data_IF_120998693902
#
_entry.id   IF_120998693902
#
_cell.length_a   1.000
_cell.length_b   1.000
_cell.length_c   1.000
_cell.angle_alpha   90.00
_cell.angle_beta   90.00
_cell.angle_gamma   90.00
#
_symmetry.space_group_name_H-M   'P 1'
#
loop_
_entity.id
_entity.type
_entity.pdbx_description
1 polymer ?
#
# COMPACT_ATOMS: atom_id res chain seq x y z
N UNK A 1 20.40 -29.97 2.05
CA UNK A 1 20.40 -28.72 1.47
C UNK A 1 20.63 -26.72 1.79
N UNK A 2 21.20 -26.67 1.35
CA UNK A 2 21.88 -25.33 2.55
C UNK A 2 20.69 -24.10 2.76
N UNK A 3 20.23 -23.69 3.48
CA UNK A 3 19.38 -22.38 3.65
C UNK A 3 19.33 -21.70 2.79
N UNK A 4 18.05 -20.81 2.40
CA UNK A 4 18.45 -19.70 1.51
C UNK A 4 17.66 -18.86 1.41
N UNK A 5 17.61 -17.94 1.11
CA UNK A 5 17.46 -16.34 1.38
C UNK A 5 16.54 -16.35 0.24
N UNK A 6 14.98 -16.04 0.32
CA UNK A 6 13.82 -16.16 -0.52
C UNK A 6 13.14 -14.49 -0.65
N UNK A 7 12.73 -13.85 -1.51
CA UNK A 7 12.14 -12.97 -1.82
C UNK A 7 10.42 -13.09 -1.08
N UNK A 8 10.17 -12.17 -0.61
CA UNK A 8 8.35 -11.93 -0.35
C UNK A 8 7.92 -11.35 -1.34
N UNK A 9 8.10 -10.25 -1.98
CA UNK A 9 7.69 -9.99 -3.55
C UNK A 9 8.85 -9.54 -4.85
N UNK A 10 8.76 -10.30 -5.95
CA UNK A 10 7.36 -11.60 -6.07
C UNK A 10 8.08 -13.28 -4.77
N UNK A 11 6.77 -13.35 -4.25
CA UNK A 11 6.84 -14.57 -3.59
C UNK A 11 7.92 -15.92 -4.39
N UNK A 12 8.80 -16.15 -2.98
CA UNK A 12 9.71 -17.30 -3.71
C UNK A 12 10.61 -16.98 -4.68
N UNK A 13 10.98 -16.17 -5.48
CA UNK A 13 12.55 -15.84 -5.75
C UNK A 13 13.43 -15.90 -5.15
N UNK A 14 14.34 -17.21 -5.29
CA UNK A 14 15.79 -17.38 -4.33
C UNK A 14 16.58 -15.66 -4.91
N UNK A 15 17.13 -15.36 -3.67
CA UNK A 15 17.90 -14.58 -3.71
C UNK A 15 19.45 -15.02 -4.15
N UNK A 16 19.63 -15.87 -2.95
CA UNK A 16 21.05 -16.68 -2.66
C UNK A 16 21.37 -17.82 -1.72
N UNK A 17 22.18 -18.52 -1.69
CA UNK A 17 21.85 -19.68 -0.78
C UNK A 17 23.07 -18.84 0.48
N UNK A 18 23.05 -19.71 1.66
CA UNK A 18 24.10 -19.16 2.47
C UNK A 18 25.08 -19.70 2.98
N UNK A 19 26.10 -19.53 3.13
CA UNK A 19 27.42 -20.34 3.22
C UNK A 19 27.27 -21.15 4.29
N UNK A 20 27.89 -22.08 4.71
CA UNK A 20 28.51 -23.21 5.68
C UNK A 20 28.58 -22.45 6.82
N UNK A 21 29.04 -20.88 7.03
CA UNK A 21 29.45 -20.32 7.77
C UNK A 21 28.64 -19.18 8.12
N UNK A 22 27.84 -18.86 7.49
CA UNK A 22 26.61 -17.99 7.54
C UNK A 22 25.30 -18.71 8.28
N UNK A 23 25.25 -19.98 7.98
CA UNK A 23 24.25 -21.11 8.25
C UNK A 23 23.80 -21.38 9.99
N UNK A 24 25.55 -21.74 10.48
CA UNK A 24 26.34 -22.19 11.46
C UNK A 24 26.10 -20.97 12.41
N UNK A 25 26.50 -19.60 12.14
CA UNK A 25 26.21 -18.23 12.63
C UNK A 25 24.40 -18.40 12.76
N UNK A 26 23.83 -18.42 11.94
CA UNK A 26 22.53 -18.03 12.30
C UNK A 26 21.27 -19.11 13.10
N UNK A 27 21.58 -20.13 12.95
CA UNK A 27 21.35 -21.52 13.64
C UNK A 27 22.29 -21.45 15.37
N UNK A 28 23.27 -20.72 15.50
CA UNK A 28 23.60 -20.88 16.92
C UNK A 28 23.59 -19.63 17.49
N UNK A 29 23.37 -18.43 16.87
CA UNK A 29 22.88 -17.05 17.38
C UNK A 29 21.43 -17.03 17.89
N UNK A 30 20.65 -16.96 16.75
CA UNK A 30 18.96 -17.34 17.19
C UNK A 30 18.52 -18.14 16.83
N UNK A 31 18.66 -19.39 16.91
CA UNK A 31 18.07 -20.62 17.28
C UNK A 31 18.59 -21.06 18.83
N UNK A 32 19.80 -21.89 18.90
CA UNK A 32 20.00 -22.04 20.28
C UNK A 32 20.88 -20.84 21.38
N UNK A 33 20.93 -19.87 20.55
CA UNK A 33 21.04 -18.56 21.80
C UNK A 33 22.13 -19.22 22.51
N UNK A 34 23.37 -19.69 21.93
CA UNK A 34 24.49 -19.93 22.96
C UNK A 34 25.37 -18.81 22.74
N UNK A 35 26.19 -18.74 23.74
CA UNK A 35 27.61 -17.82 23.65
C UNK A 35 28.33 -18.09 22.41
N UNK A 36 27.91 -16.75 21.72
CA UNK A 36 28.90 -17.31 20.18
C UNK A 36 29.78 -16.09 20.45
N UNK A 37 31.28 -16.35 19.21
CA UNK A 37 32.36 -15.32 18.99
C UNK A 37 31.47 -14.47 18.26
N UNK A 38 32.16 -12.84 18.52
CA UNK A 38 32.09 -11.83 18.08
C UNK A 38 31.69 -12.21 16.37
N UNK A 39 32.64 -13.14 15.86
CA UNK A 39 32.35 -12.84 14.36
C UNK A 39 30.83 -13.84 13.67
N UNK A 40 30.79 -15.14 14.59
CA UNK A 40 29.35 -15.41 14.42
C UNK A 40 28.08 -14.48 14.30
N UNK A 41 28.69 -13.68 15.73
CA UNK A 41 27.11 -12.45 16.30
C UNK A 41 27.49 -11.57 14.77
N UNK A 42 28.43 -10.96 14.32
CA UNK A 42 28.16 -10.23 13.56
C UNK A 42 27.88 -10.62 12.10
N UNK A 43 28.18 -12.10 11.70
CA UNK A 43 27.40 -12.62 10.41
C UNK A 43 26.20 -13.07 10.65
N UNK A 44 25.72 -13.31 11.81
CA UNK A 44 24.39 -13.17 12.42
C UNK A 44 23.73 -11.90 11.67
N UNK A 45 24.33 -11.15 12.50
CA UNK A 45 23.81 -9.63 12.49
C UNK A 45 23.23 -9.13 10.56
N UNK A 46 24.47 -9.05 9.95
CA UNK A 46 25.05 -9.54 8.59
C UNK A 46 23.35 -9.94 7.85
N UNK A 47 23.16 -11.06 7.90
CA UNK A 47 22.16 -11.85 7.54
C UNK A 47 20.85 -10.95 7.91
N UNK A 48 20.49 -10.69 8.96
CA UNK A 48 19.56 -10.66 9.76
C UNK A 48 19.21 -9.11 8.97
N UNK A 49 19.86 -8.55 8.79
CA UNK A 49 20.20 -6.75 7.65
C UNK A 49 19.82 -7.24 6.31
N UNK A 50 20.55 -7.99 5.98
CA UNK A 50 20.29 -8.48 4.31
C UNK A 50 18.55 -8.69 4.45
N UNK A 51 18.27 -9.78 5.11
CA UNK A 51 17.31 -10.15 4.83
C UNK A 51 15.84 -8.86 5.03
N UNK A 52 16.47 -7.72 5.91
CA UNK A 52 15.09 -6.65 5.53
C UNK A 52 15.36 -5.79 4.74
N UNK A 53 16.76 -5.84 4.34
CA UNK A 53 16.74 -4.75 3.16
C UNK A 53 16.03 -5.21 1.96
N UNK A 54 16.26 -6.45 1.92
CA UNK A 54 15.70 -7.53 0.96
C UNK A 54 14.54 -7.63 0.53
N UNK A 55 13.65 -7.39 1.77
CA UNK A 55 12.33 -8.11 2.22
C UNK A 55 12.19 -9.82 1.94
N UNK A 56 13.18 -10.27 2.39
CA UNK A 56 13.54 -11.44 2.03
C UNK A 56 12.69 -12.61 3.30
N UNK A 57 12.56 -13.54 3.23
CA UNK A 57 12.28 -15.13 4.58
C UNK A 57 13.50 -16.11 3.94
N UNK A 58 14.01 -16.66 5.55
CA UNK A 58 14.86 -17.18 5.34
C UNK A 58 14.17 -18.99 5.37
N UNK A 59 14.59 -19.47 4.25
CA UNK A 59 14.04 -21.01 4.25
C UNK A 59 15.24 -21.74 5.12
N UNK A 60 14.87 -22.39 6.02
CA UNK A 60 15.54 -23.85 6.45
C UNK A 60 15.51 -24.99 5.57
N UNK A 61 16.85 -25.64 6.05
CA UNK A 61 17.06 -26.92 5.67
C UNK A 61 16.55 -28.22 6.43
N UNK A 62 15.85 -27.78 7.35
CA UNK A 62 15.32 -28.98 8.34
C UNK A 62 14.08 -29.52 7.91
N UNK A 63 13.24 -28.98 7.02
CA UNK A 63 11.90 -29.63 6.55
C UNK A 63 11.94 -29.43 4.85
N UNK A 64 12.63 -30.65 4.37
CA UNK A 64 12.46 -30.78 3.04
C UNK A 64 10.74 -30.94 2.06
N UNK A 65 10.67 -30.21 1.00
CA UNK A 65 9.59 -30.27 0.46
C UNK A 65 8.83 -29.05 0.17
N UNK A 66 7.52 -28.91 -0.01
CA UNK A 66 6.84 -28.21 -0.57
C UNK A 66 6.59 -26.99 0.17
N UNK A 67 6.10 -27.43 1.46
CA UNK A 67 6.41 -26.28 2.65
C UNK A 67 7.39 -26.54 3.67
N UNK A 68 8.39 -25.92 3.25
CA UNK A 68 9.75 -26.06 4.03
C UNK A 68 9.02 -25.13 5.41
N UNK A 69 10.31 -25.08 6.39
CA UNK A 69 10.44 -23.90 7.47
C UNK A 69 10.91 -22.62 7.57
N UNK A 70 9.98 -21.60 7.49
CA UNK A 70 10.15 -20.58 6.86
C UNK A 70 10.55 -19.46 8.20
N UNK A 71 11.54 -18.34 8.07
CA UNK A 71 11.91 -17.12 9.13
C UNK A 71 11.55 -16.08 8.07
N UNK A 72 11.39 -14.70 9.31
CA UNK A 72 11.67 -13.31 9.12
C UNK A 72 12.12 -12.95 9.76
N UNK A 73 12.77 -11.80 9.48
CA UNK A 73 13.43 -11.28 10.24
C UNK A 73 12.72 -10.17 11.03
N UNK A 74 12.96 -10.03 12.08
CA UNK A 74 11.67 -8.74 12.66
C UNK A 74 12.82 -7.58 14.09
N UNK A 75 11.99 -6.25 13.81
CA UNK A 75 12.70 -5.32 14.89
C UNK A 75 11.90 -5.05 15.76
N UNK A 76 12.42 -5.19 17.29
CA UNK A 76 11.73 -4.31 17.98
C UNK A 76 11.97 -2.93 18.27
N UNK A 77 11.06 -1.87 17.89
CA UNK A 77 11.15 -0.55 17.52
C UNK A 77 11.72 0.10 18.40
N UNK A 78 11.52 -0.03 19.41
CA UNK A 78 11.86 0.63 21.20
C UNK A 78 13.34 0.53 21.50
N UNK A 79 13.83 -0.26 20.98
CA UNK A 79 15.23 -1.00 21.49
C UNK A 79 16.07 -1.36 20.40
N UNK A 80 15.70 -1.22 19.30
CA UNK A 80 16.67 -1.20 17.96
C UNK A 80 17.33 -2.81 17.75
N UNK A 81 16.33 -3.79 18.04
CA UNK A 81 16.84 -5.14 18.41
C UNK A 81 16.49 -5.93 17.21
N UNK A 82 16.98 -7.00 16.86
CA UNK A 82 17.05 -7.79 15.68
C UNK A 82 16.69 -9.07 16.39
N UNK A 83 15.64 -9.54 15.43
CA UNK A 83 15.38 -11.21 15.76
C UNK A 83 14.80 -11.92 14.49
N UNK A 84 15.09 -12.92 14.69
CA UNK A 84 14.20 -14.30 13.62
C UNK A 84 13.30 -14.38 14.20
N UNK A 85 11.79 -14.71 14.02
CA UNK A 85 11.17 -15.59 14.20
C UNK A 85 10.09 -16.64 13.48
N UNK A 86 9.88 -17.38 13.21
CA UNK A 86 9.52 -18.80 12.49
C UNK A 86 7.62 -18.39 12.42
N UNK A 87 7.19 -18.74 11.17
CA UNK A 87 6.18 -18.53 10.85
C UNK A 87 6.00 -19.85 9.80
N UNK A 88 4.23 -19.82 9.31
CA UNK A 88 4.07 -21.29 8.68
C UNK A 88 3.95 -22.44 9.19
N UNK A 89 5.05 -22.97 9.43
CA UNK A 89 5.46 -24.25 10.65
C UNK A 89 6.06 -24.28 10.86
N UNK A 90 6.22 -25.29 12.23
CA UNK A 90 7.17 -25.53 12.99
C UNK A 90 8.51 -26.21 11.92
N UNK A 91 9.48 -25.85 12.64
CA UNK A 91 10.75 -26.79 11.88
C UNK A 91 10.88 -28.54 12.78
N UNK A 92 11.80 -29.02 11.94
CA UNK A 92 11.96 -30.44 12.70
C UNK A 92 12.50 -30.10 13.91
N UNK A 93 11.85 -31.03 14.78
CA UNK A 93 12.63 -31.27 16.39
C UNK A 93 13.94 -30.91 17.06
N UNK A 94 14.45 -31.71 16.19
CA UNK A 94 15.98 -31.78 16.21
C UNK A 94 16.98 -29.96 15.62
N UNK A 95 15.79 -29.28 15.17
CA UNK A 95 16.36 -28.20 14.40
C UNK A 95 16.92 -27.08 15.33
N UNK A 96 18.00 -26.58 15.47
CA UNK A 96 18.79 -25.44 16.34
C UNK A 96 17.62 -24.52 16.21
N UNK A 97 16.57 -23.87 15.36
CA UNK A 97 15.67 -23.30 15.56
C UNK A 97 14.50 -23.95 16.22
N UNK A 98 14.11 -25.20 16.60
CA UNK A 98 12.54 -25.47 16.29
C UNK A 98 12.21 -24.73 18.00
N UNK A 99 11.01 -24.47 17.65
CA UNK A 99 9.70 -23.35 18.73
C UNK A 99 8.47 -24.12 18.30
N UNK A 100 8.09 -24.22 19.39
CA UNK A 100 6.44 -24.63 18.90
C UNK A 100 5.64 -23.05 18.77
N UNK A 101 5.22 -23.53 17.73
CA UNK A 101 3.57 -22.30 17.67
C UNK A 101 2.48 -22.73 18.23
N UNK A 102 2.35 -21.57 19.21
CA UNK A 102 0.78 -21.61 19.47
C UNK A 102 -0.03 -21.14 18.59
N UNK A 103 -1.13 -22.31 18.56
CA UNK A 103 -2.16 -22.32 17.63
C UNK A 103 -3.16 -20.57 17.97
N UNK A 104 -2.66 -20.09 16.75
CA UNK A 104 -4.61 -18.79 17.36
C UNK A 104 -6.14 -19.51 17.59
N UNK A 105 -6.46 -19.42 18.43
CA UNK A 105 -7.85 -19.78 18.79
C UNK A 105 -8.26 -17.95 19.06
N UNK A 106 -8.36 -17.41 18.45
CA UNK A 106 -9.08 -16.14 18.22
C UNK A 106 -9.84 -16.01 16.96
N UNK A 107 -10.56 -16.40 15.95
CA UNK A 107 -11.12 -15.69 14.60
C UNK A 107 -12.41 -14.92 14.99
N UNK A 108 -12.13 -13.44 15.04
CA UNK A 108 -12.79 -12.80 15.37
C UNK A 108 -14.10 -11.85 14.42
N UNK A 109 -15.37 -12.82 14.64
CA UNK A 109 -16.38 -12.63 13.71
C UNK A 109 -16.52 -11.60 13.13
N UNK A 110 -16.42 -10.22 13.17
CA UNK A 110 -16.61 -8.70 13.22
C UNK A 110 -16.40 -8.01 11.75
N UNK A 111 -17.35 -8.16 10.28
CA UNK A 111 -17.10 -7.92 9.54
C UNK A 111 -16.91 -6.30 9.03
N UNK A 112 -17.18 -5.46 9.82
CA UNK A 112 -16.95 -3.91 9.39
C UNK A 112 -15.81 -3.86 11.39
N UNK A 113 -14.94 -3.38 10.49
CA UNK A 113 -13.63 -3.60 11.51
C UNK A 113 -13.97 -2.04 12.83
N UNK A 114 -13.40 -2.60 13.82
CA UNK A 114 -14.22 -1.79 15.55
C UNK A 114 -12.47 -0.25 14.92
N UNK A 115 -11.74 -0.64 14.14
CA UNK A 115 -10.93 0.04 14.01
C UNK A 115 -10.34 0.23 12.66
N UNK A 116 -10.09 1.66 12.11
CA UNK A 116 -9.81 2.09 10.95
C UNK A 116 -8.80 1.22 10.43
N UNK A 117 -8.39 0.73 9.00
CA UNK A 117 -7.83 -0.54 8.34
C UNK A 117 -7.10 0.73 7.15
N UNK A 118 -7.31 1.61 6.47
CA UNK A 118 -7.29 2.19 5.57
C UNK A 118 -7.18 4.04 6.59
N UNK A 119 -6.33 4.43 7.30
CA UNK A 119 -5.48 5.53 7.67
C UNK A 119 -4.31 6.63 6.85
N UNK A 120 -4.31 7.72 6.99
CA UNK A 120 -3.86 8.73 6.49
C UNK A 120 -2.92 8.68 7.06
N UNK A 121 -1.76 9.31 6.09
CA UNK A 121 -0.19 9.37 7.07
C UNK A 121 -0.16 10.71 7.83
N UNK A 122 0.85 10.68 8.83
CA UNK A 122 1.14 11.54 9.64
C UNK A 122 2.24 11.88 8.94
N UNK A 123 2.87 12.93 8.01
CA UNK A 123 3.87 13.47 7.19
C UNK A 123 5.06 13.74 8.29
N UNK A 124 4.64 14.09 9.43
CA UNK A 124 5.33 14.14 10.37
C UNK A 124 6.50 13.15 10.89
N UNK A 125 5.46 11.95 10.79
CA UNK A 125 6.27 10.51 11.43
C UNK A 125 5.95 9.43 10.60
N UNK A 126 6.14 9.36 9.33
CA UNK A 126 5.79 8.74 8.27
C UNK A 126 7.16 7.93 7.73
N UNK A 127 8.73 8.28 8.34
CA UNK A 127 9.62 7.96 7.87
C UNK A 127 9.79 6.64 8.82
N UNK A 128 10.75 5.65 8.01
CA UNK A 128 10.93 4.24 8.40
C UNK A 128 11.90 4.77 10.00
N UNK A 129 12.12 3.06 10.67
CA UNK A 129 12.86 3.31 11.58
C UNK A 129 14.49 3.39 10.40
N UNK A 130 15.29 3.72 11.54
CA UNK A 130 16.68 3.12 10.55
C UNK A 130 17.44 2.18 11.62
N UNK A 131 17.61 0.98 10.26
CA UNK A 131 18.01 -0.21 10.86
C UNK A 131 19.45 -0.48 10.78
N UNK A 132 20.22 0.45 9.98
CA UNK A 132 21.61 0.21 9.73
C UNK A 132 22.54 -0.04 10.80
N UNK A 133 22.03 0.82 12.04
CA UNK A 133 22.81 -0.08 13.31
C UNK A 133 22.14 -1.02 14.60
N UNK A 134 20.86 -1.51 13.74
CA UNK A 134 20.15 -2.54 14.47
C UNK A 134 21.17 -4.00 14.85
N UNK A 135 20.64 -4.23 15.51
CA UNK A 135 21.71 -5.50 16.17
C UNK A 135 20.92 -6.33 17.09
N UNK A 136 21.04 -7.54 17.21
CA UNK A 136 20.70 -8.77 18.00
C UNK A 136 21.54 -8.59 19.38
N UNK A 137 20.70 -7.91 20.54
CA UNK A 137 20.88 -8.18 21.61
C UNK A 137 21.18 -9.95 22.13
N UNK A 138 22.76 -9.90 22.95
CA UNK A 138 22.28 -10.87 23.82
C UNK A 138 21.77 -10.75 24.95
N UNK A 139 19.86 -10.83 24.90
CA UNK A 139 19.56 -10.78 26.07
C UNK A 139 18.86 -12.20 26.38
N UNK A 140 18.18 -12.46 28.29
CA UNK A 140 17.55 -13.01 28.62
C UNK A 140 16.29 -13.15 27.97
N UNK A 141 15.50 -14.21 28.32
CA UNK A 141 14.45 -14.53 28.02
C UNK A 141 13.78 -13.34 28.21
N UNK A 142 12.73 -13.28 26.74
CA UNK A 142 11.52 -11.87 27.28
C UNK A 142 10.37 -12.52 25.80
N UNK A 143 9.38 -12.47 26.18
CA UNK A 143 7.93 -13.00 25.20
C UNK A 143 7.88 -12.61 24.29
N UNK A 144 6.90 -14.10 23.50
CA UNK A 144 6.56 -13.86 21.36
C UNK A 144 5.57 -13.14 21.40
N UNK A 145 5.62 -12.72 20.52
CA UNK A 145 4.12 -11.83 19.60
C UNK A 145 4.03 -12.25 18.37
N UNK A 146 2.80 -13.28 18.67
CA UNK A 146 1.92 -13.49 17.49
C UNK A 146 1.22 -12.72 16.36
N UNK A 147 1.18 -12.64 15.24
CA UNK A 147 1.24 -13.53 14.55
C UNK A 147 0.05 -12.70 13.04
N UNK A 148 0.96 -13.75 11.66
CA UNK A 148 -0.24 -12.91 10.48
C UNK A 148 -1.08 -13.77 10.24
N UNK A 149 -2.62 -12.72 10.59
CA UNK A 149 -3.90 -12.82 10.64
C UNK A 149 -4.21 -12.94 9.15
N UNK A 150 -4.96 -14.10 8.17
CA UNK A 150 -5.33 -14.18 6.84
C UNK A 150 -6.16 -13.91 6.75
N UNK A 151 -7.30 -13.18 7.30
CA UNK A 151 -8.85 -13.03 7.75
C UNK A 151 -9.40 -11.72 7.56
N UNK A 152 -8.18 -10.51 8.13
CA UNK A 152 -8.74 -9.12 8.10
C UNK A 152 -8.18 -8.37 7.12
N UNK A 153 -9.39 -7.62 6.89
CA UNK A 153 -8.17 -6.26 5.72
C UNK A 153 -6.95 -5.82 6.20
N UNK A 154 -5.79 -6.38 5.11
CA UNK A 154 -4.61 -5.74 5.68
C UNK A 154 -4.85 -4.39 5.26
N UNK A 155 -3.73 -3.95 6.75
CA UNK A 155 -3.67 -2.94 6.75
C UNK A 155 -2.48 -2.07 5.35
N UNK A 156 -2.71 -1.16 4.31
CA UNK A 156 -2.18 -0.37 3.51
C UNK A 156 -0.98 -0.28 3.37
N UNK A 157 -0.06 -0.61 2.98
CA UNK A 157 1.57 -0.31 2.65
C UNK A 157 1.73 0.88 3.18
N UNK A 158 3.07 1.34 3.56
CA UNK A 158 3.43 2.74 4.33
C UNK A 158 3.56 3.79 2.95
N UNK A 159 4.23 3.00 2.11
CA UNK A 159 4.57 3.94 1.00
C UNK A 159 3.03 4.46 -0.06
N UNK A 160 2.21 3.34 -0.03
CA UNK A 160 0.76 3.67 -0.50
C UNK A 160 0.13 4.91 0.57
N UNK A 161 -0.20 4.12 2.00
CA UNK A 161 -0.69 5.68 2.65
C UNK A 161 -0.11 7.17 2.35
N UNK A 162 1.53 7.59 2.16
CA UNK A 162 1.81 8.53 1.33
C UNK A 162 1.46 9.30 0.11
N UNK A 163 1.43 7.94 -0.61
CA UNK A 163 0.99 8.76 -1.85
C UNK A 163 -0.61 9.03 -1.73
N UNK A 164 -1.46 8.02 -1.27
CA UNK A 164 -2.71 8.27 -1.28
C UNK A 164 -3.25 9.65 -0.26
N UNK A 165 -2.51 9.69 0.56
CA UNK A 165 -2.81 10.81 1.73
C UNK A 165 -2.12 12.21 0.71
N UNK A 166 -0.66 12.09 -0.11
CA UNK A 166 -1.13 13.47 -0.85
C UNK A 166 -1.78 13.43 -2.21
N UNK A 167 -2.56 12.21 -2.73
CA UNK A 167 -3.34 12.63 -3.57
C UNK A 167 -4.62 13.32 -3.04
N UNK A 168 -5.19 12.55 -1.85
CA UNK A 168 -6.19 13.15 -1.23
C UNK A 168 -6.21 14.67 -0.64
N UNK A 169 -4.56 14.97 -0.59
CA UNK A 169 -4.86 16.70 -0.41
C UNK A 169 -4.66 17.45 -1.64
N UNK A 170 -4.14 16.88 -2.28
CA UNK A 170 -4.21 17.71 -4.02
C UNK A 170 -5.95 17.26 -4.38
N UNK A 171 -7.06 16.96 -4.17
CA UNK A 171 -8.20 16.57 -4.56
C UNK A 171 -8.16 15.59 -5.94
N UNK A 172 -6.75 15.19 -6.00
CA UNK A 172 -6.83 14.28 -7.32
C UNK A 172 -8.31 13.15 -7.08
N UNK A 173 -8.48 12.77 -5.83
CA UNK A 173 -9.81 11.58 -5.59
C UNK A 173 -10.90 12.49 -6.06
N UNK A 174 -11.46 13.56 -6.75
CA UNK A 174 -12.30 14.26 -6.69
C UNK A 174 -12.76 14.67 -7.45
N UNK A 175 -13.95 14.98 -8.22
CA UNK A 175 -14.46 15.53 -9.16
C UNK A 175 -15.63 16.73 -9.11
N UNK A 176 -15.17 17.50 -9.41
CA UNK A 176 -16.14 19.03 -8.51
C UNK A 176 -17.37 18.65 -9.57
N UNK A 177 -16.84 18.36 -10.98
CA UNK A 177 -18.42 18.37 -12.01
C UNK A 177 -18.40 16.58 -12.52
N UNK A 178 -19.00 15.70 -13.01
CA UNK A 178 -18.90 14.55 -13.82
C UNK A 178 -19.49 14.81 -14.81
N UNK A 179 -19.95 15.80 -15.44
CA UNK A 179 -20.10 16.09 -16.23
C UNK A 179 -19.76 16.57 -17.39
N UNK A 180 -19.06 17.18 -16.75
CA UNK A 180 -17.46 18.15 -17.28
C UNK A 180 -16.51 17.60 -16.23
N UNK A 181 -16.23 16.65 -16.27
CA UNK A 181 -14.91 16.31 -15.27
C UNK A 181 -13.91 17.03 -16.06
N UNK A 182 -12.78 17.77 -15.19
CA UNK A 182 -11.94 18.47 -15.08
C UNK A 182 -10.79 18.09 -15.69
N UNK A 183 -10.62 17.54 -17.14
CA UNK A 183 -9.81 16.55 -17.69
C UNK A 183 -8.57 17.61 -17.92
N UNK A 184 -7.47 17.45 -17.38
CA UNK A 184 -5.93 18.18 -17.70
C UNK A 184 -5.57 17.99 -19.13
N UNK A 185 -5.32 19.40 -19.40
CA UNK A 185 -4.74 19.41 -20.94
C UNK A 185 -3.44 18.53 -20.93
N UNK A 186 -2.72 18.61 -20.01
CA UNK A 186 -1.45 17.70 -19.44
C UNK A 186 -1.56 16.89 -18.45
N UNK A 187 -1.21 15.26 -18.11
CA UNK A 187 -0.62 14.90 -17.05
C UNK A 187 0.03 15.38 -16.12
N UNK A 188 1.11 16.16 -16.24
CA UNK A 188 1.95 16.96 -15.77
C UNK A 188 1.35 18.08 -14.64
N UNK A 189 -0.09 18.24 -14.86
CA UNK A 189 -0.83 19.51 -14.36
C UNK A 189 -1.12 18.47 -12.62
N UNK A 190 -1.50 17.09 -13.20
CA UNK A 190 -1.87 16.07 -12.12
C UNK A 190 -0.60 16.25 -10.97
N UNK A 191 0.46 16.32 -11.72
CA UNK A 191 2.06 15.58 -10.83
C UNK A 191 2.08 17.21 -10.42
N UNK A 192 1.89 18.23 -10.66
CA UNK A 192 2.09 19.51 -10.12
C UNK A 192 1.34 19.95 -8.67
N UNK A 193 -0.42 19.32 -9.19
CA UNK A 193 -1.45 19.39 -7.71
C UNK A 193 -0.60 18.87 -7.12
N UNK A 194 -0.03 17.63 -6.96
CA UNK A 194 0.59 16.97 -5.78
C UNK A 194 1.92 17.59 -5.36
N UNK A 195 2.36 18.13 -6.27
CA UNK A 195 3.99 19.11 -5.78
C UNK A 195 3.47 20.09 -4.96
N UNK A 196 2.47 20.94 -5.28
CA UNK A 196 1.58 22.07 -4.41
C UNK A 196 1.88 21.94 -2.76
N UNK A 197 1.16 20.26 -2.83
CA UNK A 197 1.01 19.96 -1.21
C UNK A 197 2.33 19.27 -0.57
N UNK A 198 3.47 19.42 -1.46
CA UNK A 198 4.72 18.86 -0.70
C UNK A 198 5.44 20.16 -0.38
N UNK A 199 5.23 20.89 -1.19
CA UNK A 199 5.90 22.66 -1.06
C UNK A 199 5.06 22.77 0.37
N UNK A 200 3.82 22.40 0.75
CA UNK A 200 3.10 23.41 1.22
C UNK A 200 3.02 22.39 3.26
N UNK A 201 3.33 21.18 3.07
CA UNK A 201 3.17 20.36 3.81
C UNK A 201 4.55 20.23 4.43
N UNK A 202 4.35 19.84 5.93
CA UNK A 202 6.09 19.59 6.45
C UNK A 202 6.27 18.18 7.13
N UNK A 203 7.64 17.80 6.96
CA UNK A 203 8.20 16.37 7.44
C UNK A 203 8.92 16.84 8.85
N UNK A 204 9.32 17.86 8.84
CA UNK A 204 9.69 17.83 10.21
C UNK A 204 10.01 20.02 10.44
N UNK A 205 9.93 20.16 11.06
CA UNK A 205 9.97 21.82 11.77
C UNK A 205 10.54 22.64 10.55
N UNK A 206 10.26 23.21 10.16
CA UNK A 206 10.64 24.25 9.15
C UNK A 206 11.28 23.59 7.40
N UNK A 207 10.86 22.54 7.49
CA UNK A 207 11.18 21.68 6.19
C UNK A 207 9.86 21.25 5.64
N UNK A 208 10.30 21.17 4.09
CA UNK A 208 8.95 20.93 3.12
C UNK A 208 8.91 19.55 2.67
N UNK A 209 7.90 18.63 2.50
CA UNK A 209 7.79 17.30 1.70
C UNK A 209 9.03 17.37 0.76
N UNK A 210 8.94 18.60 0.06
CA UNK A 210 9.35 18.78 -1.57
C UNK A 210 10.80 18.49 -1.32
N UNK A 211 11.65 18.97 -0.45
CA UNK A 211 12.96 18.28 -0.42
C UNK A 211 13.23 17.12 -0.22
N UNK A 212 12.80 16.24 0.34
CA UNK A 212 12.31 14.61 -0.21
C UNK A 212 11.76 13.87 -1.05
N UNK A 213 10.49 14.56 -1.66
CA UNK A 213 9.55 13.87 -2.56
C UNK A 213 9.52 14.73 -3.68
N UNK A 214 9.89 14.11 -4.53
CA UNK A 214 10.28 14.44 -6.13
C UNK A 214 9.22 13.78 -6.88
N UNK A 215 9.58 14.63 -8.55
CA UNK A 215 8.34 14.41 -9.62
C UNK A 215 9.12 13.46 -10.90
N UNK A 216 10.50 13.89 -10.80
CA UNK A 216 11.65 13.76 -11.46
C UNK A 216 11.77 12.15 -11.52
N UNK A 217 10.84 11.40 -12.57
CA UNK A 217 11.51 9.70 -12.52
C UNK A 217 12.97 9.39 -13.29
N UNK A 218 13.23 10.23 -14.19
CA UNK A 218 14.94 10.48 -14.73
C UNK A 218 16.03 10.66 -14.10
N UNK A 219 15.97 11.28 -13.01
CA UNK A 219 16.54 11.67 -11.98
C UNK A 219 18.18 11.06 -11.75
N UNK A 220 19.76 11.50 -12.72
CA UNK A 220 20.59 10.78 -12.71
C UNK A 220 21.08 10.22 -11.56
N UNK A 221 22.06 9.59 -11.46
CA UNK A 221 22.93 9.04 -10.21
C UNK A 221 23.64 9.83 -9.68
N UNK A 222 24.52 11.04 -10.17
CA UNK A 222 24.94 12.31 -9.81
C UNK A 222 24.12 13.26 -9.22
N UNK A 223 22.52 13.20 -9.98
CA UNK A 223 21.57 13.73 -9.01
C UNK A 223 21.40 13.13 -7.59
N UNK A 224 21.30 12.02 -7.52
CA UNK A 224 20.18 11.26 -6.65
C UNK A 224 21.52 11.29 -5.57
N UNK A 225 22.68 11.25 -5.87
CA UNK A 225 24.09 10.85 -5.10
C UNK A 225 24.23 12.60 -4.24
N UNK A 226 23.85 13.88 -4.94
CA UNK A 226 23.86 14.90 -4.04
C UNK A 226 22.77 15.25 -3.47
N UNK A 227 21.62 14.67 -3.92
CA UNK A 227 20.55 14.81 -2.97
C UNK A 227 20.58 14.07 -1.35
N UNK A 228 21.07 12.86 -1.79
CA UNK A 228 21.33 11.78 -0.46
C UNK A 228 22.14 12.90 0.44
N UNK A 229 23.46 12.68 0.09
CA UNK A 229 24.35 14.38 0.77
C UNK A 229 23.94 15.18 1.71
N UNK A 230 22.82 15.68 0.53
CA UNK A 230 22.23 16.84 1.05
C UNK A 230 21.52 16.39 2.52
N UNK A 231 20.45 15.66 1.84
CA UNK A 231 20.05 14.73 3.54
C UNK A 231 20.36 14.22 4.27
N UNK A 232 22.02 14.35 3.79
CA UNK A 232 22.58 13.03 5.35
C UNK A 232 23.37 14.71 6.34
N UNK A 233 23.62 15.63 5.43
CA UNK A 233 24.19 16.58 5.93
C UNK A 233 23.80 17.06 7.72
N UNK A 234 25.01 16.89 8.17
CA UNK A 234 24.51 16.82 10.08
C UNK A 234 23.70 18.33 10.48
N UNK A 235 24.26 19.34 9.83
CA UNK A 235 23.27 20.99 9.67
C UNK A 235 22.28 20.72 9.38
N UNK A 236 21.69 19.45 8.90
CA UNK A 236 20.26 19.53 8.82
C UNK A 236 19.52 18.58 9.36
N UNK A 237 18.95 18.85 10.40
CA UNK A 237 17.86 18.48 11.74
C UNK A 237 17.23 17.46 10.22
N UNK A 238 17.80 16.36 11.28
CA UNK A 238 16.77 15.13 9.94
C UNK A 238 15.91 13.96 11.68
N UNK A 239 15.14 13.70 11.78
CA UNK A 239 14.46 13.13 12.84
C UNK A 239 15.32 11.77 13.57
N UNK A 240 15.54 11.72 14.40
CA UNK A 240 16.09 10.87 14.78
C UNK A 240 15.53 9.70 14.86
N UNK A 241 16.90 8.63 14.75
CA UNK A 241 16.62 6.80 14.32
C UNK A 241 15.53 6.89 12.79
N UNK A 242 15.65 7.81 12.36
CA UNK A 242 14.64 7.62 10.79
C UNK A 242 15.65 7.40 10.11
N UNK A 243 15.57 6.81 9.09
CA UNK A 243 16.14 6.19 7.72
C UNK A 243 15.98 7.77 6.78
N UNK A 244 17.01 7.83 6.42
CA UNK A 244 17.88 8.90 5.36
C UNK A 244 17.25 7.74 4.09
N UNK A 245 15.78 8.88 3.45
CA UNK A 245 15.81 8.51 2.28
C UNK A 245 15.09 9.52 1.44
N UNK A 246 14.50 9.53 0.27
CA UNK A 246 13.76 10.52 -0.82
C UNK A 246 12.85 9.48 -1.43
N UNK A 247 11.61 9.77 -2.33
CA UNK A 247 10.75 9.69 -2.59
C UNK A 247 10.94 9.83 -4.25
N UNK A 248 10.64 9.11 -5.47
CA UNK A 248 9.84 9.80 -6.44
C UNK A 248 8.49 9.34 -6.98
N UNK A 249 7.83 10.56 -7.46
CA UNK A 249 6.13 10.20 -7.48
C UNK A 249 5.93 10.62 -9.51
N UNK A 250 5.30 9.77 -10.02
CA UNK A 250 5.04 10.06 -11.31
C UNK A 250 3.95 9.31 -11.84
N UNK A 251 3.59 8.79 -13.10
CA UNK A 251 2.65 8.20 -13.73
C UNK A 251 3.21 7.12 -14.75
N UNK A 252 3.03 5.60 -14.58
CA UNK A 252 3.17 4.78 -15.54
C UNK A 252 2.26 3.67 -16.31
N UNK A 253 2.77 3.50 -16.89
CA UNK A 253 2.14 2.42 -17.93
C UNK A 253 2.77 1.27 -17.74
N UNK A 254 3.40 0.98 -17.59
CA UNK A 254 4.23 -0.43 -17.96
C UNK A 254 5.39 -0.88 -16.81
N UNK A 255 4.56 -1.57 -15.87
CA UNK A 255 4.64 -1.99 -14.33
C UNK A 255 4.27 -3.26 -14.69
N UNK A 256 5.65 -3.93 -13.34
CA UNK A 256 5.32 -5.17 -12.79
C UNK A 256 5.58 -5.52 -11.11
N UNK A 257 5.69 -6.38 -11.05
CA UNK A 257 6.50 -6.55 -9.14
C UNK A 257 7.77 -6.34 -8.99
N UNK A 258 8.62 -6.23 -10.11
CA UNK A 258 10.03 -6.20 -10.33
C UNK A 258 10.90 -4.71 -10.54
N UNK A 259 9.67 -4.42 -11.67
CA UNK A 259 9.79 -3.19 -12.39
C UNK A 259 8.97 -2.48 -12.72
N UNK A 260 9.43 -1.19 -12.51
CA UNK A 260 8.79 -0.26 -13.80
C UNK A 260 9.25 0.42 -14.48
N UNK A 261 8.50 0.84 -16.21
CA UNK A 261 9.95 1.08 -17.16
C UNK A 261 9.14 2.25 -17.69
N UNK A 262 9.98 3.38 -17.78
CA UNK A 262 9.86 4.86 -17.97
C UNK A 262 10.21 4.99 -19.58
N UNK A 263 9.07 4.90 -20.38
CA UNK A 263 9.31 4.93 -21.82
C UNK A 263 9.23 6.74 -22.23
N UNK A 264 10.19 7.03 -22.55
CA UNK A 264 10.44 8.59 -23.35
C UNK A 264 10.46 8.85 -24.43
N UNK A 265 10.07 10.09 -24.35
CA UNK A 265 9.76 10.46 -25.98
C UNK A 265 10.75 10.47 -26.95
N UNK A 266 12.34 10.31 -26.94
CA UNK A 266 13.15 10.06 -27.71
C UNK A 266 13.80 8.55 -27.75
N UNK A 267 12.41 7.80 -27.36
CA UNK A 267 12.45 6.13 -27.35
C UNK A 267 13.04 4.87 -26.78
N UNK A 268 13.88 6.07 -25.59
CA UNK A 268 14.86 5.75 -24.69
C UNK A 268 13.65 4.70 -23.45
N UNK A 269 14.01 3.81 -23.04
CA UNK A 269 13.48 3.08 -21.82
C UNK A 269 14.22 2.89 -21.02
N UNK A 270 13.92 3.60 -19.59
CA UNK A 270 14.86 3.97 -18.38
C UNK A 270 13.64 2.53 -17.26
N UNK A 271 14.39 1.74 -16.92
CA UNK A 271 14.26 0.74 -16.34
C UNK A 271 14.62 0.71 -15.26
N UNK A 272 13.74 1.00 -13.87
CA UNK A 272 13.72 0.96 -12.08
C UNK A 272 13.59 -0.04 -11.68
N UNK A 273 14.23 -1.02 -11.07
CA UNK A 273 14.22 -2.14 -9.96
C UNK A 273 14.10 -2.05 -8.54
N UNK A 274 12.94 -1.62 -7.88
CA UNK A 274 13.25 -1.49 -7.15
C UNK A 274 13.70 -2.89 -6.01
N UNK A 275 14.66 -2.95 -4.57
CA UNK A 275 15.47 -4.08 -4.25
C UNK A 275 13.94 -5.47 -3.97
N UNK A 276 12.86 -4.47 -3.10
CA UNK A 276 11.95 -5.00 -2.04
C UNK A 276 11.24 -5.49 -3.60
N UNK A 277 10.74 -5.21 -4.45
CA UNK A 277 9.86 -5.09 -5.93
C UNK A 277 8.74 -3.97 -5.28
N UNK A 278 7.57 -3.94 -6.45
CA UNK A 278 6.67 -3.16 -6.04
C UNK A 278 5.27 -3.71 -5.71
N UNK A 279 4.51 -3.20 -4.69
CA UNK A 279 3.51 -3.41 -4.28
C UNK A 279 2.39 -3.01 -5.43
N UNK A 280 1.80 -3.74 -5.78
CA UNK A 280 0.47 -3.06 -6.89
C UNK A 280 -0.70 -3.33 -5.93
N UNK A 281 -1.63 -1.97 -6.05
CA UNK A 281 -2.90 -2.60 -5.36
C UNK A 281 -3.42 -3.09 -6.17
N UNK A 282 -4.24 -4.47 -5.37
CA UNK A 282 -5.38 -5.23 -6.34
C UNK A 282 -4.28 -5.86 -7.53
N UNK A 283 -3.75 -6.25 -7.53
CA UNK A 283 -3.11 -6.88 -8.55
C UNK A 283 -1.69 -8.39 -7.76
N UNK A 284 -2.61 -9.58 -8.01
CA UNK A 284 -1.28 -10.70 -7.25
C UNK A 284 0.08 -10.67 -8.32
N UNK A 285 -0.16 -10.58 -9.55
CA UNK A 285 0.77 -11.12 -10.34
C UNK A 285 1.45 -10.23 -11.66
N UNK A 286 0.78 -8.82 -12.00
CA UNK A 286 1.25 -8.25 -12.95
C UNK A 286 0.32 -6.80 -12.72
N UNK A 287 1.04 -5.54 -13.39
CA UNK A 287 0.85 -4.22 -13.73
C UNK A 287 -0.36 -4.30 -14.94
N UNK A 288 -1.66 -5.22 -14.88
CA UNK A 288 -2.40 -5.35 -15.99
C UNK A 288 -3.66 -4.33 -16.54
N UNK A 289 -3.41 -3.73 -15.37
CA UNK A 289 -4.42 -1.96 -15.50
C UNK A 289 -3.93 -0.82 -15.04
N UNK A 290 -3.22 -0.54 -16.56
CA UNK A 290 -2.33 0.92 -16.94
C UNK A 290 -3.79 1.65 -16.90
N UNK A 291 -3.66 2.95 -16.89
CA UNK A 291 -2.16 3.68 -15.81
C UNK A 291 -2.21 3.41 -14.77
N UNK A 292 -1.17 3.98 -14.03
CA UNK A 292 -0.51 3.91 -12.58
C UNK A 292 -0.38 5.13 -12.19
N UNK A 293 -0.83 5.72 -11.07
CA UNK A 293 0.06 6.14 -10.05
C UNK A 293 1.37 5.23 -9.20
N UNK A 294 2.98 6.03 -9.08
CA UNK A 294 4.07 5.25 -9.06
C UNK A 294 4.38 6.24 -7.88
N UNK A 295 4.89 5.65 -6.51
CA UNK A 295 6.18 5.82 -5.49
C UNK A 295 6.95 5.07 -5.78
N UNK A 296 8.26 5.49 -5.49
CA UNK A 296 9.37 5.13 -5.55
C UNK A 296 10.39 4.98 -4.52
N UNK A 297 10.96 4.52 -3.83
CA UNK A 297 11.57 4.95 -2.20
C UNK A 297 12.90 4.82 -2.36
N UNK A 298 13.97 5.73 -2.52
CA UNK A 298 15.45 5.93 -2.32
C UNK A 298 16.15 5.67 -1.10
N UNK A 299 17.01 4.66 -0.92
CA UNK A 299 18.31 5.29 0.40
C UNK A 299 19.54 4.76 -0.24
N UNK A 300 20.07 4.96 0.72
CA UNK A 300 21.57 4.60 1.13
C UNK A 300 21.35 3.34 1.39
N UNK A 301 22.59 1.71 0.67
CA UNK A 301 22.39 0.31 1.43
C UNK A 301 23.59 0.36 2.58
N UNK A 302 23.64 -1.02 2.63
CA UNK A 302 24.43 -0.85 3.56
C UNK A 302 26.20 -0.75 3.27
N UNK A 303 26.21 -1.18 1.50
CA UNK A 303 27.55 -1.18 0.70
C UNK A 303 27.55 0.38 0.94
N UNK A 304 26.58 1.63 1.31
CA UNK A 304 26.91 2.58 0.65
C UNK A 304 26.07 2.98 -0.21
N UNK A 305 26.01 2.69 -1.12
CA UNK A 305 25.39 2.80 -2.49
C UNK A 305 23.76 3.39 -2.23
N UNK A 306 23.25 4.47 -3.19
CA UNK A 306 22.28 4.40 -3.60
C UNK A 306 21.42 3.22 -4.05
N UNK A 307 20.30 3.06 -3.47
CA UNK A 307 19.21 1.73 -4.10
C UNK A 307 17.61 2.22 -4.03
N UNK A 308 17.04 2.17 -5.33
CA UNK A 308 15.51 2.15 -4.69
C UNK A 308 15.17 0.76 -4.30
N UNK A 309 14.88 1.31 -2.95
CA UNK A 309 14.55 0.16 -1.77
C UNK A 309 13.21 -0.41 -2.12
N UNK A 310 12.14 0.25 -2.26
CA UNK A 310 10.53 -0.68 -2.34
C UNK A 310 9.74 0.90 -3.48
N UNK A 311 8.93 0.12 -3.93
CA UNK A 311 7.45 0.74 -5.18
C UNK A 311 6.16 0.25 -4.12
N UNK A 312 5.50 1.21 -4.82
CA UNK A 312 4.55 1.31 -4.77
C UNK A 312 3.16 1.88 -5.79
N UNK A 313 2.62 1.01 -6.72
CA UNK A 313 1.74 1.22 -7.18
C UNK A 313 0.19 1.43 -7.54
N UNK A 314 -0.56 2.11 -8.05
CA UNK A 314 -2.01 2.63 -7.74
C UNK A 314 -2.52 2.51 -9.01
N UNK A 315 -3.47 1.96 -9.46
CA UNK A 315 -4.27 1.74 -10.88
C UNK A 315 -5.32 3.11 -11.02
N UNK A 316 -5.02 4.39 -11.71
CA UNK A 316 -6.19 5.50 -12.16
C UNK A 316 -7.06 4.99 -12.76
N UNK A 317 -7.73 6.33 -13.02
CA UNK A 317 -8.89 5.90 -14.50
C UNK A 317 -8.72 6.15 -16.01
N UNK A 318 -7.62 7.66 -15.82
CA UNK A 318 -6.84 7.69 -16.92
C UNK A 318 -5.69 8.89 -16.35
N UNK A 319 -4.34 9.03 -17.24
CA UNK A 319 -3.53 9.70 -16.95
C UNK A 319 -4.23 11.50 -16.58
N UNK A 320 -4.91 12.16 -17.17
CA UNK A 320 -5.33 13.30 -16.98
C UNK A 320 -6.64 13.62 -16.71
N UNK A 321 -7.26 12.39 -15.76
CA UNK A 321 -8.54 12.48 -14.35
C UNK A 321 -7.93 11.38 -13.85
N UNK A 322 -6.82 11.50 -12.96
CA UNK A 322 -6.21 10.51 -12.14
C UNK A 322 -7.12 9.80 -10.79
N UNK A 323 -8.02 9.93 -11.09
CA UNK A 323 -9.03 9.27 -9.70
C UNK A 323 -8.28 7.99 -9.25
N UNK A 324 -7.88 7.33 -8.28
CA UNK A 324 -7.36 6.27 -8.40
C UNK A 324 -8.55 4.89 -8.33
N UNK A 325 -8.73 3.84 -8.57
CA UNK A 325 -9.26 2.79 -8.85
C UNK A 325 -8.63 1.66 -8.27
N UNK A 326 -9.30 0.63 -7.62
CA UNK A 326 -8.67 -0.62 -7.07
C UNK A 326 -9.14 -1.84 -8.18
N UNK A 327 -9.69 -1.37 -8.86
CA UNK A 327 -10.23 -2.71 -10.04
C UNK A 327 -10.46 -2.63 -11.35
N UNK A 328 -10.49 -2.88 -12.26
CA UNK A 328 -10.75 -2.90 -13.32
C UNK A 328 -12.59 -2.46 -13.52
N UNK A 329 -13.21 -3.38 -12.61
CA UNK A 329 -14.63 -2.76 -12.73
C UNK A 329 -15.14 -1.18 -12.15
N UNK A 330 -14.35 -1.32 -10.93
CA UNK A 330 -14.14 -0.13 -10.42
C UNK A 330 -14.47 1.23 -11.56
N UNK A 331 -13.40 0.77 -12.35
CA UNK A 331 -12.73 1.61 -13.38
C UNK A 331 -14.29 1.92 -14.34
N UNK A 332 -15.04 0.75 -14.58
CA UNK A 332 -15.82 0.77 -15.90
C UNK A 332 -16.84 1.45 -15.06
N UNK A 333 -17.76 1.27 -13.46
CA UNK A 333 -18.44 2.08 -12.69
C UNK A 333 -18.14 3.88 -13.19
N UNK A 334 -16.54 3.97 -12.21
CA UNK A 334 -16.49 5.11 -13.17
C UNK A 334 -16.45 5.82 -14.34
N UNK A 335 -16.74 5.31 -15.42
CA UNK A 335 -17.13 5.64 -16.89
C UNK A 335 -19.08 5.65 -17.03
N UNK A 336 -19.29 4.69 -16.12
CA UNK A 336 -20.88 4.39 -16.48
C UNK A 336 -21.08 5.81 -16.04
N UNK A 337 -20.70 6.19 -14.58
CA UNK A 337 -21.20 7.73 -13.82
C UNK A 337 -20.81 8.62 -14.47
N UNK A 338 -19.88 9.04 -15.24
CA UNK A 338 -19.81 10.11 -16.09
C UNK A 338 -20.49 10.10 -17.37
N UNK A 339 -21.22 9.14 -18.09
CA UNK A 339 -22.00 8.73 -19.21
C UNK A 339 -23.52 9.04 -18.64
N UNK A 340 -23.83 8.82 -17.32
CA UNK A 340 -25.16 8.91 -16.62
C UNK A 340 -24.96 10.82 -16.35
N UNK A 341 -23.61 11.36 -16.18
CA UNK A 341 -23.82 12.59 -15.84
C UNK A 341 -23.97 13.57 -17.14
N UNK A 342 -23.47 12.91 -18.02
CA UNK A 342 -23.35 13.78 -19.39
C UNK A 342 -25.13 13.20 -20.00
N UNK A 343 -25.85 12.34 -19.87
CA UNK A 343 -27.19 12.00 -20.12
C UNK A 343 -28.05 13.12 -19.13
N UNK A 344 -28.08 13.42 -18.05
CA UNK A 344 -28.54 14.73 -17.09
C UNK A 344 -28.40 15.78 -17.18
N UNK A 345 -27.10 16.27 -18.21
CA UNK A 345 -26.69 16.97 -18.23
C UNK A 345 -27.46 18.24 -19.98
N UNK A 346 -27.90 16.87 -20.50
CA UNK A 346 -29.21 17.48 -21.52
C UNK A 346 -30.34 17.90 -21.09
N UNK A 347 -30.93 17.21 -19.99
CA UNK A 347 -32.35 17.42 -19.64
C UNK A 347 -32.39 18.89 -18.29
N UNK A 348 -33.33 19.82 -18.83
CA UNK A 348 -33.34 20.87 -17.88
C UNK A 348 -33.62 20.16 -16.35
N UNK A 349 -33.41 21.27 -15.38
CA UNK A 349 -34.14 20.46 -14.08
C UNK A 349 -33.41 19.13 -13.49
N UNK A 350 -32.41 18.33 -14.03
CA UNK A 350 -31.46 17.61 -13.21
C UNK A 350 -30.71 18.12 -12.52
N UNK A 351 -29.99 17.31 -11.28
CA UNK A 351 -28.82 17.46 -10.77
C UNK A 351 -27.40 17.48 -11.35
N UNK A 352 -27.16 18.75 -10.91
CA UNK A 352 -25.36 18.51 -10.53
C UNK A 352 -24.85 17.39 -10.33
N UNK A 353 -24.27 16.30 -10.86
CA UNK A 353 -23.10 15.71 -10.05
C UNK A 353 -21.86 16.12 -9.65
N UNK A 354 -21.47 15.77 -8.56
CA UNK A 354 -20.01 15.72 -8.05
C UNK A 354 -19.59 14.06 -7.63
N UNK A 355 -18.66 13.65 -7.50
CA UNK A 355 -18.01 12.55 -7.15
C UNK A 355 -16.46 12.42 -6.56
N UNK A 356 -16.71 12.15 -5.29
CA UNK A 356 -15.41 11.89 -4.20
C UNK A 356 -15.18 10.15 -4.59
N UNK A 357 -14.26 9.94 -4.47
CA UNK A 357 -13.36 8.33 -4.14
C UNK A 357 -13.00 8.46 -2.67
N UNK A 358 -13.62 8.10 -1.91
CA UNK A 358 -12.71 8.00 -0.54
C UNK A 358 -11.76 6.85 -0.77
N UNK A 359 -10.06 7.64 -0.28
CA UNK A 359 -9.12 6.93 -0.39
C UNK A 359 -8.68 6.12 1.69
N UNK A 360 -9.64 7.08 2.38
CA UNK A 360 -9.38 6.63 4.06
C UNK A 360 -10.79 5.99 4.50
N UNK A 361 -10.56 5.13 5.02
CA UNK A 361 -11.87 4.63 5.67
C UNK A 361 -12.33 6.33 6.87
N UNK A 362 -13.91 6.37 6.29
CA UNK A 362 -14.78 7.04 6.76
C UNK A 362 -15.43 6.20 8.05
N UNK A 363 -15.59 7.28 8.97
CA UNK A 363 -15.98 6.89 10.63
C UNK A 363 -17.70 7.04 10.65
N UNK A 364 -18.39 5.92 11.29
CA UNK A 364 -20.28 5.42 11.29
C UNK A 364 -20.38 5.49 12.30
N UNK A 365 -21.54 5.71 12.32
CA UNK A 365 -22.59 4.76 13.72
C UNK A 365 -23.44 4.11 13.43
N UNK A 366 -23.44 2.82 13.51
CA UNK A 366 -24.49 1.89 13.64
C UNK A 366 -24.81 1.50 14.65
N UNK A 367 -26.07 1.31 15.00
CA UNK A 367 -27.13 0.64 15.86
C UNK A 367 -26.36 1.18 17.99
N UNK A 368 -25.47 2.52 17.20
CA UNK A 368 -24.86 3.30 18.67
C UNK A 368 -23.67 2.78 18.45
N UNK A 369 -23.03 2.26 17.67
CA UNK A 369 -21.01 1.28 17.67
C UNK A 369 -20.78 2.09 16.67
N UNK A 370 -19.69 2.14 17.16
CA UNK A 370 -18.41 3.02 16.24
C UNK A 370 -18.34 1.92 15.42
N UNK A 371 -18.38 2.43 13.41
CA UNK A 371 -17.52 1.77 12.84
C UNK A 371 -16.87 1.96 11.57
N UNK A 372 -15.94 1.64 10.85
CA UNK A 372 -15.43 2.31 9.76
C UNK A 372 -15.27 1.14 8.55
N UNK A 373 -16.12 2.03 7.25
CA UNK A 373 -16.26 1.82 5.68
C UNK A 373 -15.49 2.66 5.24
N UNK A 374 -15.73 1.94 3.61
CA UNK A 374 -14.37 2.88 2.73
C UNK A 374 -15.41 2.18 1.46
N UNK A 375 -16.18 2.85 1.13
CA UNK A 375 -16.92 2.47 -0.47
C UNK A 375 -15.92 3.07 -1.30
N UNK A 376 -16.99 2.46 -2.68
CA UNK A 376 -16.15 2.76 -3.70
C UNK A 376 -16.14 4.43 -4.13
N UNK A 377 -17.64 4.74 -4.33
CA UNK A 377 -17.64 6.09 -5.03
C UNK A 377 -19.13 7.04 -3.84
N UNK A 378 -18.34 7.93 -3.69
CA UNK A 378 -19.79 8.86 -2.94
C UNK A 378 -20.21 9.87 -4.30
N UNK A 379 -21.47 9.77 -4.82
CA UNK A 379 -21.52 10.79 -5.45
C UNK A 379 -22.53 11.20 -4.63
N UNK A 380 -22.46 12.70 -4.63
CA UNK A 380 -23.09 13.93 -4.43
C UNK A 380 -23.77 14.81 -5.90
N UNK A 381 -25.25 14.76 -5.24
CA UNK A 381 -26.04 15.25 -6.38
C UNK A 381 -26.56 16.59 -6.17
N UNK A 382 -26.61 17.83 -6.65
CA UNK A 382 -27.37 18.87 -6.38
C UNK A 382 -28.11 19.77 -7.00
N UNK A 383 -29.61 19.21 -6.56
CA UNK A 383 -30.82 19.96 -7.57
C UNK A 383 -30.10 21.68 -8.03
N UNK A 384 -31.38 21.76 -8.82
CA UNK A 384 -31.36 23.41 -8.82
C UNK A 384 -31.53 24.40 -7.74
N UNK A 385 -32.86 24.22 -7.21
CA UNK A 385 -32.83 24.67 -5.65
C UNK A 385 -31.94 24.39 -5.02
N UNK A 386 -30.81 24.14 -4.99
CA UNK A 386 -29.26 23.78 -4.02
C UNK A 386 -29.16 22.97 -2.57
N UNK A 387 -30.52 22.03 -3.14
CA UNK A 387 -30.75 21.04 -1.86
C UNK A 387 -29.66 19.86 -2.20
N UNK A 388 -28.86 19.26 -1.75
CA UNK A 388 -27.89 17.79 -2.13
C UNK A 388 -28.29 17.07 -1.55
N UNK A 389 -28.22 15.75 -1.97
CA UNK A 389 -28.50 14.27 -1.72
C UNK A 389 -27.06 13.65 -1.98
N UNK A 390 -26.42 12.71 -0.95
CA UNK A 390 -25.58 11.28 -1.09
C UNK A 390 -25.98 10.69 -1.88
N UNK A 391 -25.20 9.46 -2.47
CA UNK A 391 -25.46 8.84 -3.58
C UNK A 391 -23.94 7.64 -3.06
N UNK A 392 -23.91 6.72 -2.43
CA UNK A 392 -22.93 6.10 -2.26
C UNK A 392 -22.98 4.63 -3.54
N UNK A 393 -22.27 4.88 -3.95
CA UNK A 393 -21.58 3.41 -5.01
C UNK A 393 -20.57 2.29 -4.48
N UNK A 394 -21.07 0.96 -4.15
CA UNK A 394 -20.06 -0.02 -3.93
C UNK A 394 -20.23 -1.00 -5.80
N UNK A 395 -19.13 -1.18 -5.81
CA UNK A 395 -18.44 -1.79 -6.82
C UNK A 395 -18.29 -3.24 -6.36
N UNK A 396 -19.14 -4.27 -7.21
CA UNK A 396 -19.05 -5.66 -6.49
C UNK A 396 -18.64 -6.68 -8.02
N UNK A 397 -17.99 -7.50 -7.20
CA UNK A 397 -16.48 -8.46 -8.33
C UNK A 397 -16.97 -10.01 -7.68
N UNK A 398 -17.05 -10.28 -6.66
CA UNK A 398 -17.04 -11.89 -6.30
C UNK A 398 -18.51 -12.28 -5.92
N UNK A 399 -19.11 -13.40 -6.05
CA UNK A 399 -20.19 -13.38 -5.32
C UNK A 399 -20.58 -14.47 -4.57
N UNK A 400 -19.31 -15.27 -4.29
CA UNK A 400 -19.04 -15.95 -2.85
C UNK A 400 -19.62 -15.79 -1.58
N UNK A 401 -19.87 -16.81 -0.84
CA UNK A 401 -20.92 -16.24 0.32
C UNK A 401 -19.91 -15.84 1.17
N UNK A 402 -18.93 -16.04 1.65
CA UNK A 402 -18.18 -15.16 2.76
C UNK A 402 -17.74 -13.56 2.04
N UNK A 403 -17.63 -13.29 0.68
CA UNK A 403 -17.32 -12.44 0.43
C UNK A 403 -18.59 -11.40 0.38
N UNK A 404 -19.68 -11.90 -0.17
CA UNK A 404 -21.30 -11.30 0.10
C UNK A 404 -21.71 -11.04 1.77
N UNK A 405 -21.30 -12.06 2.83
CA UNK A 405 -21.84 -11.99 4.26
C UNK A 405 -20.51 -10.74 4.59
N UNK A 406 -19.58 -10.31 4.18
CA UNK A 406 -18.59 -9.82 4.51
C UNK A 406 -18.93 -8.25 4.07
N UNK A 407 -19.61 -8.36 2.39
CA UNK A 407 -20.08 -7.00 2.19
C UNK A 407 -21.43 -6.42 2.49
N UNK A 408 -21.89 -7.31 2.89
CA UNK A 408 -23.68 -6.90 3.34
C UNK A 408 -23.20 -6.53 4.56
N UNK A 409 -22.15 -6.56 5.62
CA UNK A 409 -21.95 -5.82 6.98
C UNK A 409 -21.48 -4.35 6.59
N UNK A 410 -20.36 -4.40 5.70
CA UNK A 410 -20.59 -3.20 5.13
C UNK A 410 -21.26 -1.80 4.81
N UNK A 411 -22.28 -2.54 4.26
CA UNK A 411 -23.39 -1.80 3.42
C UNK A 411 -24.64 -1.17 4.20
N UNK A 412 -24.39 -1.59 5.25
CA UNK A 412 -25.20 -1.41 6.77
C UNK A 412 -24.82 0.05 7.06
N UNK A 413 -23.56 0.01 7.35
CA UNK A 413 -22.74 1.21 7.84
C UNK A 413 -22.28 2.24 6.77
N UNK A 414 -22.47 2.03 5.28
CA UNK A 414 -22.00 2.91 4.02
C UNK A 414 -23.34 3.91 4.31
N UNK A 415 -24.89 2.85 4.35
CA UNK A 415 -26.33 3.54 4.41
C UNK A 415 -26.27 4.86 5.43
N UNK A 416 -25.01 5.01 6.66
CA UNK A 416 -25.32 6.13 7.42
C UNK A 416 -24.76 7.45 6.59
N UNK A 417 -23.79 7.62 5.35
CA UNK A 417 -22.91 8.25 4.29
C UNK A 417 -23.99 8.75 3.59
N UNK A 418 -24.84 7.74 3.18
CA UNK A 418 -26.16 8.20 1.79
C UNK A 418 -26.81 6.75 1.41
N UNK A 419 -27.63 7.49 0.63
CA UNK A 419 -28.54 6.17 -0.19
C UNK A 419 -27.35 5.16 -1.03
N UNK A 420 -27.27 4.09 -0.74
CA UNK A 420 -26.35 3.19 -1.23
C UNK A 420 -26.77 2.21 -2.64
N UNK A 421 -26.09 2.47 -3.35
CA UNK A 421 -26.44 1.15 -4.96
C UNK A 421 -24.93 0.78 -4.49
N UNK A 422 -24.91 -0.48 -5.75
CA UNK A 422 -24.12 -1.79 -6.04
C UNK A 422 -24.48 -1.18 -7.53
N UNK A 423 -22.95 -1.81 -8.05
CA UNK A 423 -23.11 -2.33 -9.52
C UNK A 423 -22.37 -3.64 -9.52
N UNK A 424 -23.12 -4.72 -10.13
CA UNK A 424 -24.45 -4.67 -10.29
C UNK A 424 -25.71 -3.99 -9.76
N UNK A 425 -26.61 -3.62 -10.17
CA UNK A 425 -27.61 -3.23 -9.41
C UNK A 425 -28.58 -4.14 -8.69
N UNK A 426 -29.30 -4.16 -7.61
CA UNK A 426 -29.96 -5.23 -7.36
C UNK A 426 -29.10 -6.63 -6.88
N UNK A 427 -27.55 -6.08 -6.74
CA UNK A 427 -26.72 -7.37 -6.53
C UNK A 427 -27.15 -8.72 -5.75
N UNK A 428 -26.86 -10.01 -6.59
CA UNK A 428 -27.77 -11.15 -5.83
C UNK A 428 -29.01 -11.41 -6.32
N UNK A 429 -29.25 -10.73 -7.53
CA UNK A 429 -30.40 -10.68 -8.30
C UNK A 429 -30.20 -10.64 -9.45
N UNK A 430 -30.42 -12.31 -10.22
CA UNK A 430 -29.96 -12.32 -11.67
C UNK A 430 -30.06 -11.59 -12.81
N UNK A 431 -31.12 -11.03 -12.67
CA UNK A 431 -31.91 -9.91 -13.48
C UNK A 431 -31.70 -8.64 -13.08
N UNK A 432 -31.06 -7.54 -13.44
CA UNK A 432 -30.46 -6.06 -13.33
C UNK A 432 -30.24 -5.21 -14.95
N UNK A 433 -31.33 -4.50 -15.12
CA UNK A 433 -30.61 -3.16 -16.14
C UNK A 433 -29.20 -2.80 -15.67
N UNK A 434 -28.77 -2.35 -16.79
CA UNK A 434 -27.72 -1.62 -17.24
C UNK A 434 -27.24 -0.74 -16.08
N UNK A 435 -26.17 -0.95 -15.09
CA UNK A 435 -25.82 -0.20 -14.02
C UNK A 435 -26.28 1.72 -14.53
N UNK A 436 -25.44 1.97 -15.33
CA UNK A 436 -25.84 3.08 -16.22
C UNK A 436 -27.53 3.87 -16.22
N UNK A 437 -28.43 3.21 -16.92
CA UNK A 437 -29.92 3.25 -17.11
C UNK A 437 -30.69 3.27 -15.35
N UNK A 438 -30.03 2.38 -14.52
CA UNK A 438 -30.51 2.16 -13.33
C UNK A 438 -29.98 3.85 -12.69
N UNK A 439 -28.81 4.01 -12.68
CA UNK A 439 -28.32 5.13 -12.08
C UNK A 439 -29.27 6.59 -12.44
N UNK A 440 -29.19 6.59 -13.84
CA UNK A 440 -29.75 7.39 -14.56
C UNK A 440 -31.33 7.99 -14.25
N UNK A 441 -31.69 6.39 -13.78
CA UNK A 441 -33.26 6.51 -13.26
C UNK A 441 -33.32 7.17 -11.74
N UNK A 442 -32.06 6.54 -10.89
CA UNK A 442 -32.34 6.93 -9.48
C UNK A 442 -32.03 8.50 -9.28
N UNK A 443 -30.84 9.32 -9.98
CA UNK A 443 -30.63 10.83 -10.10
C UNK A 443 -32.38 11.44 -10.27
N UNK A 444 -32.62 10.99 -11.60
CA UNK A 444 -34.06 11.54 -12.26
C UNK A 444 -34.93 11.80 -11.19
N UNK A 445 -35.34 11.20 -9.92
CA UNK A 445 -36.07 11.01 -9.36
C UNK A 445 -35.71 10.69 -8.05
N UNK A 446 -34.35 11.54 -7.73
CA UNK A 446 -34.09 11.45 -6.22
C UNK A 446 -34.22 12.07 -5.72
N UNK A 447 -34.64 11.90 -4.16
CA UNK A 447 -35.30 12.61 -2.80
C UNK A 447 -34.42 13.16 -2.40
N UNK A 448 -34.38 14.67 -2.23
CA UNK A 448 -33.33 15.93 -1.81
C UNK A 448 -33.70 16.00 -0.18
#
# INVERSE_FOLDING_TARGET
MPMILVKKNPRGKVIRELSSEEETAVKTVCGLKKPATMVLHNLANDILREMREYDAWLQCDCIPGDSPAMNFAALKNNTGTLYLSSFNHEHAPECPMYRQLSGNEEETSSGASRHPVSTRINYRNFLPPDDSNSVIRLQARSAYHNGESSSVRKKRPRLARLLLSLIDDAGLNKLDSLANPRIRTNYRECLDAIRQVTLQQEYIRGRSLSEIIHFRPGMSERSQERLMETLENSERHWPARRKHMFFQIFMAQHICRDAVEIHWANGNIQVIRPVRGISINGEAQGGIRPPYWVILAFCRSADGRIICSEGYAHALYQLTCPVPVDSKLERNTLTALLNVASWLKRKPGTPELSLERPLFDTEVYVNGEKKYVLPDFIVTARAPDGKTARVVIETMGYEDSDYCARKSRQHTGMKQIGVLHTDPPKWLDNDHPPFEKHMYGVFMHLRY
#
